data_IF_222337784009
#
_entry.id   IF_222337784009
#
_cell.length_a   1.000
_cell.length_b   1.000
_cell.length_c   1.000
_cell.angle_alpha   90.00
_cell.angle_beta   90.00
_cell.angle_gamma   90.00
#
_symmetry.space_group_name_H-M   'P 1'
#
loop_
_entity.id
_entity.type
_entity.pdbx_description
1 polymer ?
#
# COMPACT_ATOMS: atom_id res chain seq x y z
N UNK A 1 11.02 -21.25 -5.81
CA UNK A 1 10.24 -20.62 -5.76
C UNK A 1 9.04 -20.84 -6.90
N UNK A 2 7.80 -21.43 -6.91
CA UNK A 2 6.85 -21.53 -7.83
C UNK A 2 5.92 -20.09 -8.33
N UNK A 3 5.16 -19.98 -9.40
CA UNK A 3 5.06 -18.78 -9.87
C UNK A 3 3.80 -18.08 -8.38
N UNK A 4 3.13 -18.94 -8.44
CA UNK A 4 2.35 -18.87 -7.26
C UNK A 4 2.45 -18.34 -5.96
N UNK A 5 3.19 -19.04 -5.46
CA UNK A 5 4.08 -18.41 -4.38
C UNK A 5 4.76 -16.80 -4.38
N UNK A 6 5.12 -16.50 -5.10
CA UNK A 6 5.81 -15.39 -5.91
C UNK A 6 4.21 -14.40 -5.63
N UNK A 7 3.33 -14.81 -6.36
CA UNK A 7 2.13 -13.94 -6.43
C UNK A 7 1.62 -13.60 -5.04
N UNK A 8 1.32 -14.78 -4.36
CA UNK A 8 0.52 -14.58 -2.93
C UNK A 8 1.55 -13.51 -1.98
N UNK A 9 2.94 -14.19 -2.12
CA UNK A 9 3.81 -13.13 -1.62
C UNK A 9 3.79 -11.36 -1.34
N UNK A 10 3.63 -10.99 -3.03
CA UNK A 10 3.17 -9.96 -3.76
C UNK A 10 1.97 -9.37 -3.55
N UNK A 11 0.78 -10.19 -3.08
CA UNK A 11 0.00 -10.03 -2.34
C UNK A 11 -0.20 -9.12 -0.82
N UNK A 12 0.32 -9.79 -0.62
CA UNK A 12 0.84 -10.12 1.14
C UNK A 12 1.60 -8.37 1.51
N UNK A 13 2.36 -8.32 0.44
CA UNK A 13 3.60 -6.89 0.89
C UNK A 13 2.22 -6.04 0.07
N UNK A 14 1.34 -5.72 -0.78
CA UNK A 14 0.85 -5.05 -0.88
C UNK A 14 -0.47 -4.55 -0.12
N UNK A 15 -1.58 -5.93 0.64
CA UNK A 15 -2.15 -5.74 1.96
C UNK A 15 -1.04 -5.04 2.81
N UNK A 16 0.21 -5.38 3.25
CA UNK A 16 0.81 -4.78 4.48
C UNK A 16 1.03 -3.61 4.17
N UNK A 17 1.24 -2.98 3.04
CA UNK A 17 1.42 -1.57 2.74
C UNK A 17 -0.09 -0.94 2.84
N UNK A 18 -1.19 -1.06 2.53
CA UNK A 18 -2.48 -0.35 2.98
C UNK A 18 -2.55 -0.77 4.36
N UNK A 19 -2.83 -1.75 5.19
CA UNK A 19 -2.71 -1.92 6.29
C UNK A 19 -1.82 -0.54 7.29
N UNK A 20 -0.35 -0.48 6.82
CA UNK A 20 0.39 0.16 7.46
C UNK A 20 0.22 1.72 7.03
N UNK A 21 -0.94 2.10 5.60
CA UNK A 21 -1.38 3.59 5.67
C UNK A 21 -2.68 3.61 6.54
N UNK A 22 -3.16 2.63 6.79
CA UNK A 22 -4.35 2.77 7.80
C UNK A 22 -3.61 2.85 9.19
N UNK A 23 -2.79 2.21 9.85
CA UNK A 23 -2.31 2.60 10.79
C UNK A 23 -1.99 4.16 11.14
N UNK A 24 -1.19 4.47 10.01
CA UNK A 24 -0.68 5.57 9.85
C UNK A 24 -1.97 7.14 10.49
N UNK A 25 -3.00 6.70 9.39
CA UNK A 25 -3.99 7.32 9.65
C UNK A 25 -4.72 7.85 10.66
N UNK A 26 -4.66 6.38 11.41
CA UNK A 26 -5.20 6.44 13.58
C UNK A 26 -4.55 7.12 13.70
N UNK A 27 -2.78 6.84 14.16
CA UNK A 27 -1.91 7.53 14.50
C UNK A 27 -1.64 9.22 14.43
N UNK A 28 -2.24 10.11 13.26
CA UNK A 28 -1.63 11.28 12.99
C UNK A 28 -2.52 12.19 12.06
N UNK A 29 -3.96 11.59 11.97
CA UNK A 29 -4.88 12.30 10.93
C UNK A 29 -6.28 11.79 10.79
N UNK A 30 -6.82 11.34 10.10
CA UNK A 30 -8.40 11.42 10.11
C UNK A 30 -7.96 9.88 8.75
N UNK A 31 -8.79 8.73 9.27
CA UNK A 31 -8.99 7.99 8.35
C UNK A 31 -9.53 8.28 7.42
N UNK A 32 -9.15 8.90 5.79
CA UNK A 32 -9.89 8.85 4.71
C UNK A 32 -9.18 8.66 3.49
N UNK A 33 -9.63 8.38 2.32
CA UNK A 33 -9.24 7.81 1.53
C UNK A 33 -8.13 8.64 0.84
N UNK A 34 -8.25 10.62 1.12
CA UNK A 34 -6.64 10.87 0.14
C UNK A 34 -5.83 10.99 1.42
N UNK A 35 -5.91 10.66 2.79
CA UNK A 35 -4.94 10.73 3.28
C UNK A 35 -4.24 9.35 3.13
N UNK A 36 -4.49 8.13 3.16
CA UNK A 36 -4.19 6.88 2.65
C UNK A 36 -3.34 6.78 0.76
N UNK A 37 -3.66 7.58 0.08
CA UNK A 37 -3.19 7.88 -0.75
C UNK A 37 -2.14 8.63 -0.74
N UNK A 38 -2.01 9.77 0.25
CA UNK A 38 -0.77 10.52 -0.08
C UNK A 38 0.03 10.02 1.08
N UNK A 39 -0.10 9.50 1.93
CA UNK A 39 0.76 8.68 3.01
C UNK A 39 1.75 7.43 1.69
N UNK A 40 0.79 6.88 1.25
CA UNK A 40 1.37 5.71 -0.10
C UNK A 40 2.27 6.04 -0.68
N UNK A 41 2.00 7.59 -1.56
CA UNK A 41 2.63 8.18 -1.91
C UNK A 41 4.27 8.89 -1.82
N UNK A 42 4.05 9.48 -1.11
CA UNK A 42 5.01 9.91 0.20
C UNK A 42 5.95 9.00 0.18
N UNK A 43 5.72 7.59 0.86
CA UNK A 43 6.62 6.44 1.02
C UNK A 43 7.25 6.00 -0.28
N UNK A 44 6.34 6.05 -1.32
CA UNK A 44 7.17 5.68 -2.58
C UNK A 44 7.80 6.52 -3.27
N UNK A 45 7.86 7.76 -2.69
CA UNK A 45 9.29 9.04 -3.06
C UNK A 45 10.18 8.68 -2.24
N UNK A 46 9.58 8.95 -1.26
CA UNK A 46 11.05 8.60 0.03
C UNK A 46 11.58 7.16 -0.35
N UNK A 47 11.24 5.95 -0.77
CA UNK A 47 12.10 5.00 -0.97
C UNK A 47 12.74 5.26 -1.85
N UNK A 48 13.68 4.35 -2.26
CA UNK A 48 14.73 3.98 -3.23
C UNK A 48 14.90 2.73 -4.06
N UNK A 49 14.19 1.69 -3.23
CA UNK A 49 13.99 0.07 -3.72
C UNK A 49 12.56 0.16 -5.02
N UNK A 50 13.30 -0.06 -6.38
CA UNK A 50 12.34 0.01 -6.97
C UNK A 50 11.31 -1.19 -6.95
N UNK A 51 11.63 -2.22 -6.92
CA UNK A 51 10.54 -3.74 -6.31
C UNK A 51 9.04 -2.72 -5.51
N UNK A 52 9.98 -2.61 -4.08
CA UNK A 52 9.24 -2.00 -3.17
C UNK A 52 8.17 -0.64 -3.82
N UNK A 53 8.72 0.23 -5.02
CA UNK A 53 8.11 1.09 -5.49
C UNK A 53 6.63 0.51 -6.47
N UNK A 54 6.86 -1.15 -6.59
CA UNK A 54 5.86 -1.43 -7.34
C UNK A 54 4.88 -2.03 -6.99
N UNK A 55 5.17 -2.59 -5.47
CA UNK A 55 4.15 -3.13 -4.48
C UNK A 55 3.78 -1.39 -3.73
N UNK A 56 3.82 -0.63 -3.78
CA UNK A 56 3.75 0.57 -3.09
C UNK A 56 2.54 1.67 -4.29
N UNK A 57 2.71 0.81 -5.49
CA UNK A 57 2.06 2.01 -6.79
C UNK A 57 1.07 0.43 -6.73
N UNK A 58 0.81 -0.19 -6.48
CA UNK A 58 -0.18 -1.81 -6.27
C UNK A 58 -1.09 -0.93 -5.24
N UNK A 59 -0.64 -0.92 -3.96
CA UNK A 59 -1.27 -0.40 -2.84
C UNK A 59 -2.35 0.84 -3.35
N UNK A 60 -1.51 1.88 -3.64
CA UNK A 60 -2.03 2.90 -4.54
C UNK A 60 -3.28 2.63 -4.80
N UNK A 61 -2.90 1.73 -5.84
CA UNK A 61 -4.12 2.11 -7.21
C UNK A 61 -5.27 1.17 -6.33
N UNK A 62 -5.51 -0.13 -5.22
CA UNK A 62 -6.29 -0.40 -4.58
C UNK A 62 -6.97 0.26 -3.73
N UNK A 63 -6.37 1.55 -3.13
CA UNK A 63 -6.92 2.29 -2.29
C UNK A 63 -7.76 3.37 -3.35
N UNK A 64 -7.32 3.77 -4.25
CA UNK A 64 -8.21 4.60 -4.94
C UNK A 64 -9.38 3.84 -6.01
N UNK A 65 -8.99 2.12 -6.27
CA UNK A 65 -10.18 1.57 -6.64
C UNK A 65 -11.57 1.95 -5.44
N UNK A 66 -11.33 2.17 -4.08
CA UNK A 66 -11.66 2.05 -2.96
C UNK A 66 -12.10 0.40 -2.56
N UNK A 67 -11.39 -0.03 -3.08
CA UNK A 67 -11.43 -1.55 -2.87
C UNK A 67 -10.31 -1.94 -1.25
N UNK A 68 -10.58 -0.82 -0.34
CA UNK A 68 -10.10 -1.04 1.58
C UNK A 68 -11.30 -2.07 2.02
N UNK A 69 -10.72 -3.21 2.11
CA UNK A 69 -11.79 -4.09 2.37
C UNK A 69 -12.55 -3.97 3.92
N UNK A 70 -13.99 -3.76 3.68
CA UNK A 70 -14.85 -3.61 4.49
C UNK A 70 -15.09 -4.96 5.14
#
# INVERSE_FOLDING_TARGET
MERDELEEEHATFIAGEIGGAVIQCIDSIEINHDNAVEYLEGKRRAIGNVIHKVVLRGSETIVQMGILYA
#
